data_IF_433180340215
#
_entry.id   IF_433180340215
#
_cell.length_a   1.000
_cell.length_b   1.000
_cell.length_c   1.000
_cell.angle_alpha   90.00
_cell.angle_beta   90.00
_cell.angle_gamma   90.00
#
_symmetry.space_group_name_H-M   'P 1'
#
loop_
_entity.id
_entity.type
_entity.pdbx_description
1 polymer ?
#
# COMPACT_ATOMS: atom_id res chain seq x y z
N UNK A 1 12.49 -24.77 -20.08
CA UNK A 1 11.67 -24.03 -19.08
C UNK A 1 13.21 -24.11 -17.50
N UNK A 2 13.42 -23.09 -17.59
CA UNK A 2 14.61 -22.89 -16.04
C UNK A 2 14.12 -23.61 -14.82
N UNK A 3 14.34 -24.65 -14.52
CA UNK A 3 13.96 -25.56 -13.67
C UNK A 3 14.01 -24.28 -12.33
N UNK A 4 12.46 -24.01 -12.00
CA UNK A 4 12.84 -22.75 -10.81
C UNK A 4 12.85 -23.80 -9.26
N UNK A 5 13.68 -23.54 -8.40
CA UNK A 5 14.09 -23.73 -7.41
C UNK A 5 14.07 -23.48 -6.48
N UNK A 6 13.84 -24.35 -4.95
CA UNK A 6 13.86 -23.58 -4.09
C UNK A 6 14.72 -22.51 -3.62
N UNK A 7 16.09 -22.53 -3.96
CA UNK A 7 17.29 -21.71 -3.69
C UNK A 7 16.54 -20.22 -4.32
N UNK A 8 16.23 -20.25 -5.38
CA UNK A 8 15.83 -18.92 -6.48
C UNK A 8 14.56 -18.37 -6.00
N UNK A 9 13.49 -19.42 -5.52
CA UNK A 9 12.57 -19.00 -4.17
C UNK A 9 13.14 -17.78 -3.10
N UNK A 10 14.13 -18.68 -2.07
CA UNK A 10 14.71 -17.74 -1.07
C UNK A 10 15.19 -16.83 -1.45
N UNK A 11 16.25 -16.85 -2.65
CA UNK A 11 17.17 -15.38 -3.02
C UNK A 11 16.26 -14.41 -3.42
N UNK A 12 15.30 -14.64 -4.09
CA UNK A 12 13.72 -13.56 -4.32
C UNK A 12 13.57 -12.93 -3.30
N UNK A 13 12.98 -13.74 -1.85
CA UNK A 13 12.80 -13.35 -0.67
C UNK A 13 13.54 -12.35 -0.24
N UNK A 14 14.82 -12.74 -0.33
CA UNK A 14 16.07 -12.13 0.67
C UNK A 14 16.63 -10.41 -0.64
N UNK A 15 16.09 -10.41 -1.71
CA UNK A 15 15.72 -9.54 -2.26
C UNK A 15 14.86 -8.42 -2.06
N UNK A 16 13.91 -9.14 -1.64
CA UNK A 16 12.43 -8.48 -1.40
C UNK A 16 12.90 -7.50 0.04
N UNK A 17 13.48 -8.36 0.90
CA UNK A 17 14.10 -7.68 2.39
C UNK A 17 14.59 -6.75 2.41
N UNK A 18 15.65 -6.33 1.29
CA UNK A 18 16.63 -5.24 1.16
C UNK A 18 16.10 -4.18 0.61
N UNK A 19 14.69 -4.40 -0.48
CA UNK A 19 14.04 -3.50 -1.24
C UNK A 19 12.77 -2.73 0.17
N UNK A 20 12.46 -3.90 0.96
CA UNK A 20 11.88 -3.44 2.14
C UNK A 20 12.18 -2.57 3.25
N UNK A 21 13.51 -3.00 3.57
CA UNK A 21 14.66 -1.98 4.04
C UNK A 21 14.51 -0.65 4.01
N UNK A 22 14.39 -0.47 2.60
CA UNK A 22 14.57 0.74 2.17
C UNK A 22 12.81 1.28 1.94
N UNK A 23 11.68 0.87 1.55
CA UNK A 23 10.20 1.50 1.73
C UNK A 23 10.01 1.85 3.34
N UNK A 24 10.53 0.58 4.02
CA UNK A 24 10.19 1.22 5.90
C UNK A 24 11.22 2.43 6.51
N UNK A 25 12.30 2.48 5.75
CA UNK A 25 13.31 3.45 5.94
C UNK A 25 12.17 4.88 6.31
N UNK A 26 12.21 5.71 7.71
CA UNK A 26 10.97 6.49 7.89
C UNK A 26 11.59 8.02 6.71
N UNK A 27 10.39 8.68 6.72
CA UNK A 27 11.14 9.97 5.53
C UNK A 27 12.23 10.14 5.42
N UNK A 28 12.97 10.35 6.61
CA UNK A 28 14.53 10.69 6.86
C UNK A 28 15.96 10.05 6.57
N UNK A 29 15.47 9.02 5.76
CA UNK A 29 16.49 8.15 5.12
C UNK A 29 17.12 7.35 6.61
N UNK A 30 16.71 7.16 7.61
CA UNK A 30 16.73 6.55 9.02
C UNK A 30 16.10 5.06 8.97
N UNK A 31 16.77 4.23 8.97
CA UNK A 31 16.56 2.88 8.92
C UNK A 31 16.29 2.79 10.31
N UNK A 32 15.20 2.31 10.74
CA UNK A 32 14.70 2.31 11.73
C UNK A 32 14.07 0.99 12.09
N UNK A 33 14.83 1.06 13.92
CA UNK A 33 14.96 0.20 14.42
C UNK A 33 13.59 -1.18 14.70
N UNK A 34 13.16 -1.98 14.79
CA UNK A 34 12.55 -2.70 14.68
C UNK A 34 11.78 -2.28 15.79
N UNK A 35 12.26 -2.13 17.08
CA UNK A 35 11.46 -1.40 18.04
C UNK A 35 10.10 -0.67 17.60
N UNK A 36 10.43 0.39 16.90
CA UNK A 36 9.45 1.50 16.10
C UNK A 36 8.66 1.18 15.28
N UNK A 37 8.65 -0.07 14.42
CA UNK A 37 7.79 -0.84 13.61
C UNK A 37 6.91 -1.29 14.32
N UNK A 38 7.26 -2.55 15.19
CA UNK A 38 6.22 -2.88 16.57
C UNK A 38 5.56 -2.10 16.65
N UNK A 39 6.45 -0.94 17.50
CA UNK A 39 4.95 0.06 18.09
C UNK A 39 4.32 1.18 17.52
N UNK A 40 4.34 0.97 16.07
CA UNK A 40 3.23 1.74 15.55
C UNK A 40 1.67 1.41 15.62
N UNK A 41 1.35 0.66 16.42
CA UNK A 41 -0.35 0.01 16.86
C UNK A 41 -0.51 0.56 18.53
N UNK A 42 -1.27 1.61 18.77
CA UNK A 42 -1.27 2.61 20.00
C UNK A 42 -1.80 1.48 21.05
N UNK A 43 -2.02 0.39 21.09
CA UNK A 43 -2.10 -0.78 21.87
C UNK A 43 -1.00 -1.44 22.27
N UNK A 44 -0.11 -1.25 21.24
CA UNK A 44 1.37 -1.82 21.85
C UNK A 44 2.13 -0.83 22.52
N UNK A 45 2.11 0.54 21.73
CA UNK A 45 3.29 1.36 21.84
C UNK A 45 3.16 2.07 23.61
N UNK A 46 1.67 1.83 23.91
CA UNK A 46 1.79 2.25 25.96
C UNK A 46 2.41 1.16 27.06
N UNK A 47 2.70 -0.18 26.12
CA UNK A 47 3.39 -1.01 26.84
C UNK A 47 5.03 -1.54 26.29
N UNK A 48 5.06 -0.62 24.75
CA UNK A 48 6.45 -0.71 24.32
C UNK A 48 7.11 0.65 25.12
N UNK A 49 6.63 0.86 25.87
CA UNK A 49 7.68 2.36 26.74
C UNK A 49 8.61 1.41 27.97
N UNK A 50 7.98 -0.21 28.41
CA UNK A 50 8.50 -0.79 29.33
C UNK A 50 9.33 -1.47 29.03
N UNK A 51 10.85 -1.10 28.87
CA UNK A 51 12.08 -1.91 29.06
C UNK A 51 11.56 -3.59 28.98
N UNK A 52 11.01 -4.25 30.25
CA UNK A 52 10.88 -5.37 30.53
C UNK A 52 10.03 -6.32 28.95
N UNK A 53 8.83 -5.49 28.80
CA UNK A 53 8.26 -5.92 27.40
C UNK A 53 9.14 -6.21 26.20
N UNK A 54 9.95 -4.65 25.84
CA UNK A 54 10.65 -4.73 24.80
C UNK A 54 11.70 -6.07 24.76
N UNK A 55 12.12 -6.37 25.93
CA UNK A 55 13.30 -7.13 25.85
C UNK A 55 11.91 -8.70 25.95
N UNK A 56 11.34 -9.01 26.74
CA UNK A 56 10.11 -10.18 26.48
C UNK A 56 9.64 -10.60 25.03
N UNK A 57 10.05 -9.32 24.09
CA UNK A 57 9.01 -9.89 23.07
C UNK A 57 10.13 -10.07 22.07
N UNK A 58 11.53 -9.57 22.14
CA UNK A 58 11.91 -9.90 21.74
C UNK A 58 13.07 -11.13 21.44
N UNK A 59 12.95 -12.04 22.95
CA UNK A 59 13.12 -13.26 23.60
C UNK A 59 12.07 -14.39 22.83
N UNK A 60 11.18 -13.63 22.60
CA UNK A 60 10.00 -14.26 22.64
C UNK A 60 9.63 -14.31 21.15
N UNK A 61 10.06 -13.24 19.85
CA UNK A 61 9.96 -13.29 18.41
C UNK A 61 10.23 -14.23 17.88
N UNK A 62 11.59 -14.91 17.78
CA UNK A 62 11.74 -16.41 16.84
C UNK A 62 10.94 -17.14 17.09
N UNK A 63 10.39 -17.01 18.90
CA UNK A 63 9.52 -18.27 18.79
C UNK A 63 8.15 -18.03 18.58
N UNK A 64 8.26 -17.24 18.66
CA UNK A 64 6.51 -16.26 18.25
C UNK A 64 6.27 -17.12 16.50
N UNK A 65 7.25 -16.29 15.24
CA UNK A 65 7.55 -16.69 14.44
C UNK A 65 7.38 -18.07 13.96
N UNK A 66 8.55 -18.90 14.59
CA UNK A 66 8.36 -20.42 14.54
C UNK A 66 6.97 -21.31 14.96
N UNK A 67 6.38 -20.47 16.03
CA UNK A 67 4.92 -20.86 15.87
C UNK A 67 3.70 -21.06 14.86
N UNK A 68 4.29 -19.41 14.45
CA UNK A 68 3.40 -19.51 13.29
C UNK A 68 3.68 -20.23 11.85
N UNK A 69 5.18 -20.44 11.91
CA UNK A 69 5.50 -21.48 10.43
C UNK A 69 5.24 -22.96 10.76
N UNK A 70 5.23 -23.60 11.82
CA UNK A 70 3.88 -25.18 12.46
C UNK A 70 2.84 -24.93 12.00
N UNK A 71 2.14 -23.89 13.04
CA UNK A 71 0.14 -23.64 12.88
C UNK A 71 -0.14 -23.19 11.62
N UNK A 72 0.64 -22.65 10.94
CA UNK A 72 0.16 -21.81 9.75
C UNK A 72 -0.11 -23.11 8.82
N UNK A 73 1.10 -24.01 8.19
CA UNK A 73 0.95 -25.13 7.79
C UNK A 73 0.24 -26.00 7.63
N UNK A 74 0.41 -26.36 9.15
CA UNK A 74 -0.82 -27.52 9.84
C UNK A 74 -2.48 -26.96 9.06
N UNK A 75 -2.75 -26.09 9.47
CA UNK A 75 -4.12 -25.47 9.34
C UNK A 75 -3.89 -25.66 7.78
N UNK A 76 -3.37 -24.83 7.14
CA UNK A 76 -3.26 -25.29 5.24
C UNK A 76 -3.32 -26.40 4.82
N UNK A 77 -2.42 -27.35 5.65
CA UNK A 77 -2.81 -28.56 4.77
C UNK A 77 -3.72 -29.48 5.05
N UNK A 78 -4.41 -29.02 6.25
CA UNK A 78 -6.03 -29.58 6.83
C UNK A 78 -6.60 -29.08 5.67
N UNK A 79 -7.12 -28.04 5.82
CA UNK A 79 -7.80 -27.03 4.21
C UNK A 79 -7.38 -27.52 2.85
N UNK A 80 -5.74 -27.85 2.45
CA UNK A 80 -5.69 -28.05 1.10
C UNK A 80 -6.66 -29.32 0.84
N UNK A 81 -6.63 -30.84 2.25
CA UNK A 81 -6.83 -31.97 2.14
C UNK A 81 -8.21 -32.19 2.00
N UNK A 82 -8.73 -31.33 2.83
CA UNK A 82 -10.47 -30.96 2.12
C UNK A 82 -10.82 -30.76 1.19
N UNK A 83 -10.61 -29.32 0.64
CA UNK A 83 -10.83 -28.89 -0.90
C UNK A 83 -10.97 -29.47 -1.88
N UNK A 84 -11.91 -29.15 -2.46
CA UNK A 84 -12.12 -29.08 -3.83
C UNK A 84 -11.51 -28.63 -4.63
N UNK A 85 -11.12 -28.46 -5.55
CA UNK A 85 -9.81 -27.82 -5.99
C UNK A 85 -10.95 -27.25 -7.14
N UNK A 86 -11.02 -25.40 -7.16
CA UNK A 86 -11.36 -24.98 -8.82
C UNK A 86 -10.49 -25.79 -9.79
N UNK A 87 -11.46 -26.03 -10.86
CA UNK A 87 -11.42 -26.06 -12.01
C UNK A 87 -11.74 -25.57 -13.36
N UNK A 88 -12.24 -24.40 -13.08
CA UNK A 88 -12.61 -23.79 -13.89
C UNK A 88 -11.55 -23.08 -15.12
N UNK A 89 -11.42 -22.77 -16.09
CA UNK A 89 -10.85 -22.15 -17.13
C UNK A 89 -10.96 -20.71 -17.28
N UNK A 90 -10.01 -20.21 -16.95
CA UNK A 90 -9.89 -18.80 -17.11
C UNK A 90 -8.38 -17.92 -18.18
N UNK A 91 -8.45 -16.64 -18.83
CA UNK A 91 -7.56 -16.37 -19.23
C UNK A 91 -6.92 -15.13 -18.92
N UNK A 92 -7.02 -14.68 -17.77
CA UNK A 92 -6.68 -13.53 -16.73
C UNK A 92 -7.27 -13.83 -15.64
N UNK A 93 -6.13 -13.74 -14.80
CA UNK A 93 -6.31 -13.55 -13.03
C UNK A 93 -5.91 -12.02 -12.34
N UNK A 94 -6.57 -11.73 -11.30
CA UNK A 94 -6.36 -10.48 -10.81
C UNK A 94 -5.67 -11.09 -9.40
N UNK A 95 -4.89 -10.98 -8.99
CA UNK A 95 -3.66 -11.41 -8.00
C UNK A 95 -4.25 -10.53 -6.66
N UNK A 96 -4.28 -10.94 -5.42
CA UNK A 96 -4.96 -10.00 -4.99
C UNK A 96 -6.44 -9.46 -4.21
N UNK A 97 -7.47 -9.70 -3.43
CA UNK A 97 -9.06 -9.28 -3.22
C UNK A 97 -8.63 -7.98 -2.29
N UNK A 98 -7.66 -6.95 -2.84
CA UNK A 98 -7.07 -5.76 -3.02
C UNK A 98 -8.52 -4.84 -3.13
N UNK A 99 -8.75 -3.94 -2.64
CA UNK A 99 -9.68 -3.22 -2.60
C UNK A 99 -9.74 -2.32 -3.82
N UNK A 100 -8.44 -1.45 -3.91
CA UNK A 100 -8.08 -0.61 -4.82
C UNK A 100 -7.91 -1.22 -6.09
N UNK A 101 -7.34 -2.45 -6.33
CA UNK A 101 -7.10 -3.05 -7.68
C UNK A 101 -8.67 -3.58 -8.12
N UNK A 102 -9.68 -3.73 -6.67
CA UNK A 102 -10.93 -4.27 -7.73
C UNK A 102 -11.93 -2.78 -7.97
N UNK A 103 -11.84 -1.81 -7.46
CA UNK A 103 -12.13 -0.04 -7.49
C UNK A 103 -11.80 0.63 -8.62
N UNK A 104 -10.38 0.37 -9.03
CA UNK A 104 -10.02 1.20 -10.06
C UNK A 104 -10.38 -0.05 -11.66
N UNK A 105 -10.46 -1.00 -11.28
CA UNK A 105 -10.66 -1.89 -12.46
C UNK A 105 -11.95 -1.94 -12.92
N UNK A 106 -12.94 -2.15 -12.05
CA UNK A 106 -14.12 -1.88 -12.07
C UNK A 106 -15.13 -0.74 -13.03
N UNK A 107 -14.37 0.40 -12.12
CA UNK A 107 -14.27 1.58 -12.78
C UNK A 107 -14.46 1.91 -14.19
N UNK A 108 -12.89 1.77 -14.51
CA UNK A 108 -12.04 1.36 -16.18
C UNK A 108 -13.10 0.08 -16.97
N UNK A 109 -13.87 -0.29 -16.39
CA UNK A 109 -14.83 -1.72 -16.86
C UNK A 109 -13.36 -2.76 -17.83
N UNK A 110 -12.64 -2.65 -16.92
CA UNK A 110 -11.54 -4.16 -17.14
C UNK A 110 -11.87 -5.45 -16.71
N UNK A 111 -13.19 -5.61 -16.03
CA UNK A 111 -12.96 -7.14 -15.49
C UNK A 111 -14.17 -7.56 -16.56
N UNK A 112 -13.89 -9.22 -16.82
CA UNK A 112 -14.85 -9.84 -17.42
C UNK A 112 -15.90 -11.13 -17.21
N UNK A 113 -16.20 -11.52 -17.06
CA UNK A 113 -17.27 -12.80 -16.17
C UNK A 113 -16.15 -13.51 -16.49
N UNK A 114 -15.31 -13.78 -17.27
CA UNK A 114 -14.46 -15.08 -17.65
C UNK A 114 -13.42 -14.89 -16.88
N UNK A 115 -13.03 -14.07 -15.91
CA UNK A 115 -11.62 -13.75 -15.32
C UNK A 115 -11.75 -13.96 -13.82
N UNK A 116 -10.64 -14.73 -13.23
CA UNK A 116 -10.45 -15.15 -11.65
C UNK A 116 -10.24 -14.40 -11.08
N UNK A 117 -10.28 -14.07 -9.60
CA UNK A 117 -9.72 -13.09 -8.68
C UNK A 117 -9.27 -13.64 -7.78
N UNK A 118 -7.58 -14.31 -7.72
CA UNK A 118 -7.15 -15.00 -6.97
C UNK A 118 -6.82 -14.30 -5.25
N UNK A 119 -7.49 -14.84 -3.93
CA UNK A 119 -7.22 -14.56 -2.49
C UNK A 119 -6.01 -14.66 -2.02
N UNK A 120 -5.39 -14.34 -2.05
CA UNK A 120 -4.23 -14.03 -0.49
C UNK A 120 -4.27 -13.88 0.29
N UNK A 121 -3.40 -15.02 1.21
CA UNK A 121 -4.02 -15.32 2.63
C UNK A 121 -3.79 -14.09 3.45
N UNK A 122 -3.63 -12.65 2.97
CA UNK A 122 -3.44 -11.40 3.99
C UNK A 122 -4.77 -10.76 3.59
N UNK A 123 -5.47 -11.32 2.65
CA UNK A 123 -6.42 -10.35 2.00
C UNK A 123 -7.71 -9.99 3.21
N UNK A 124 -8.04 -8.83 3.68
CA UNK A 124 -9.23 -8.44 4.03
C UNK A 124 -10.52 -7.93 3.25
N UNK A 125 -9.70 -7.60 2.09
CA UNK A 125 -11.27 -7.49 0.96
C UNK A 125 -12.03 -8.20 0.34
N UNK A 126 -13.61 -8.69 0.49
CA UNK A 126 -14.52 -9.43 0.03
C UNK A 126 -15.16 -8.92 -1.40
N UNK A 127 -14.34 -9.73 -2.06
CA UNK A 127 -14.91 -9.64 -3.47
C UNK A 127 -16.16 -9.81 -3.66
N UNK A 128 -17.35 -9.42 -4.59
CA UNK A 128 -18.42 -9.55 -4.98
C UNK A 128 -19.03 -11.13 -5.13
N UNK A 129 -19.73 -11.45 -5.02
CA UNK A 129 -20.33 -13.07 -5.34
C UNK A 129 -20.35 -13.57 -6.66
N UNK A 130 -20.88 -12.37 -7.39
CA UNK A 130 -21.19 -12.67 -8.96
C UNK A 130 -19.72 -13.12 -9.44
N UNK A 131 -18.32 -12.59 -9.04
CA UNK A 131 -17.47 -12.52 -9.89
C UNK A 131 -16.70 -14.08 -9.43
N UNK A 132 -15.66 -14.79 -10.10
CA UNK A 132 -15.57 -15.83 -9.91
C UNK A 132 -13.82 -15.76 -8.75
N UNK A 133 -14.14 -16.51 -8.12
CA UNK A 133 -13.05 -16.42 -6.82
C UNK A 133 -12.29 -17.84 -7.56
N UNK A 134 -11.04 -17.81 -6.70
CA UNK A 134 -10.13 -18.63 -6.39
C UNK A 134 -9.03 -18.34 -5.24
N UNK A 135 -8.88 -19.14 -3.97
CA UNK A 135 -7.79 -18.93 -3.04
C UNK A 135 -6.46 -19.64 -3.72
N UNK A 136 -5.46 -19.37 -2.78
CA UNK A 136 -4.09 -19.86 -3.04
C UNK A 136 -3.93 -21.27 -3.09
N UNK A 137 -4.90 -21.81 -2.02
CA UNK A 137 -5.19 -23.13 -1.83
C UNK A 137 -5.39 -24.55 -2.87
N UNK A 138 -6.08 -23.70 -3.79
CA UNK A 138 -6.62 -24.12 -5.39
C UNK A 138 -5.68 -24.46 -6.18
N UNK A 139 -4.45 -24.10 -6.00
CA UNK A 139 -3.33 -23.90 -7.33
C UNK A 139 -2.08 -24.65 -6.26
N UNK A 140 -2.87 -24.88 -5.11
CA UNK A 140 -1.09 -25.82 -4.48
C UNK A 140 -1.23 -27.30 -3.75
N UNK A 141 -0.34 -28.24 -3.74
CA UNK A 141 -0.39 -29.37 -3.50
C UNK A 141 -0.05 -29.54 -2.09
N UNK A 142 -0.15 -30.57 -0.92
CA UNK A 142 0.05 -30.73 0.34
C UNK A 142 1.69 -30.95 0.47
N UNK A 143 2.61 -31.34 0.09
CA UNK A 143 3.97 -31.46 -0.60
C UNK A 143 4.58 -29.87 -0.27
N UNK A 144 3.99 -28.87 -1.24
CA UNK A 144 4.14 -27.38 -1.54
C UNK A 144 3.84 -26.66 0.06
N UNK A 145 3.13 -27.30 0.39
CA UNK A 145 2.67 -26.27 1.56
C UNK A 145 4.01 -26.50 2.73
N UNK A 146 3.93 -28.38 2.55
CA UNK A 146 5.45 -28.10 3.67
C UNK A 146 6.82 -27.82 3.33
N UNK A 147 6.85 -27.96 1.82
CA UNK A 147 8.18 -26.86 1.10
C UNK A 147 7.99 -25.61 1.96
N UNK A 148 7.10 -24.70 1.84
CA UNK A 148 6.99 -23.72 1.83
C UNK A 148 7.07 -23.25 3.05
N UNK A 149 6.72 -24.23 3.89
CA UNK A 149 6.92 -24.13 5.61
C UNK A 149 8.42 -24.12 6.03
N UNK A 150 8.78 -25.05 5.44
CA UNK A 150 10.76 -25.46 5.20
C UNK A 150 11.51 -24.05 4.79
N UNK A 151 11.29 -23.68 3.44
CA UNK A 151 11.19 -22.41 3.02
C UNK A 151 11.20 -21.14 4.12
N UNK A 152 9.89 -21.04 4.86
CA UNK A 152 10.30 -19.90 5.43
C UNK A 152 10.91 -19.85 6.63
N UNK A 153 11.46 -21.01 7.56
CA UNK A 153 12.16 -21.20 8.65
C UNK A 153 13.74 -20.98 8.10
N UNK A 154 13.96 -21.39 6.85
CA UNK A 154 15.62 -21.07 5.96
C UNK A 154 15.64 -19.44 5.90
N UNK A 155 15.04 -18.76 5.24
CA UNK A 155 14.49 -17.44 5.46
C UNK A 155 14.50 -16.63 6.46
N UNK A 156 13.87 -17.03 7.37
CA UNK A 156 13.60 -16.69 8.85
C UNK A 156 15.48 -16.70 9.31
N UNK A 157 16.05 -17.65 9.24
CA UNK A 157 17.43 -17.80 9.70
C UNK A 157 18.30 -16.59 8.70
N UNK A 158 18.50 -16.96 7.02
CA UNK A 158 19.30 -16.08 6.34
C UNK A 158 18.56 -14.77 6.42
N UNK A 159 17.68 -14.05 6.84
CA UNK A 159 17.54 -12.92 7.26
C UNK A 159 18.29 -12.34 8.38
N UNK A 160 17.84 -12.63 9.61
CA UNK A 160 19.02 -12.86 10.64
C UNK A 160 20.48 -12.90 10.35
N UNK A 161 20.96 -13.83 9.57
CA UNK A 161 21.99 -13.72 9.09
C UNK A 161 22.78 -12.68 8.77
N UNK A 162 22.18 -12.23 7.56
CA UNK A 162 22.81 -11.21 6.45
C UNK A 162 21.99 -9.81 7.44
N UNK A 163 21.09 -9.89 7.76
CA UNK A 163 20.34 -8.12 7.86
C UNK A 163 20.53 -7.89 9.39
N UNK A 164 20.82 -8.93 10.21
CA UNK A 164 21.10 -8.92 11.49
C UNK A 164 18.96 -9.22 12.15
N UNK A 165 19.31 -9.06 13.31
CA UNK A 165 18.09 -9.06 14.21
C UNK A 165 16.83 -8.21 14.03
N UNK A 166 17.20 -7.04 13.34
CA UNK A 166 16.44 -5.78 13.50
C UNK A 166 15.72 -5.89 12.54
N UNK A 167 16.13 -6.66 11.10
CA UNK A 167 15.23 -7.09 10.19
C UNK A 167 14.69 -8.68 10.03
N UNK A 168 14.91 -9.12 11.00
CA UNK A 168 14.22 -10.75 11.00
C UNK A 168 12.61 -10.46 10.90
N UNK A 169 11.67 -9.61 11.85
CA UNK A 169 10.71 -9.39 11.92
C UNK A 169 10.02 -9.45 10.00
N UNK A 170 11.10 -8.34 9.35
CA UNK A 170 9.91 -8.45 8.16
C UNK A 170 10.28 -9.49 7.25
N UNK A 171 10.78 -10.73 7.90
CA UNK A 171 10.35 -11.73 7.10
C UNK A 171 8.83 -12.61 7.54
N UNK A 172 8.14 -11.98 8.77
CA UNK A 172 7.36 -12.61 9.04
C UNK A 172 6.30 -13.27 8.00
N UNK A 173 6.25 -12.55 7.00
CA UNK A 173 5.55 -13.13 5.77
C UNK A 173 6.09 -14.10 4.70
N UNK A 174 7.05 -14.71 4.96
CA UNK A 174 7.84 -15.23 4.15
C UNK A 174 7.31 -16.88 4.07
N UNK A 175 6.31 -17.66 4.61
CA UNK A 175 5.27 -18.94 4.17
C UNK A 175 4.38 -18.23 3.82
N UNK A 176 3.36 -16.91 3.90
CA UNK A 176 2.91 -16.57 2.62
C UNK A 176 3.12 -16.72 1.33
N UNK A 177 4.55 -15.78 1.00
CA UNK A 177 5.12 -15.56 -0.06
C UNK A 177 5.59 -16.39 -0.60
N UNK A 178 6.12 -18.07 0.19
CA UNK A 178 6.10 -19.01 -0.18
C UNK A 178 5.05 -19.72 -0.80
N UNK A 179 3.81 -19.62 -0.13
CA UNK A 179 3.03 -20.88 -0.91
C UNK A 179 2.16 -20.01 -1.98
N UNK A 180 1.93 -18.65 -1.78
CA UNK A 180 1.76 -17.99 -3.13
C UNK A 180 2.64 -17.73 -4.21
N UNK A 181 4.19 -17.78 -4.41
CA UNK A 181 4.61 -17.75 -5.30
C UNK A 181 4.66 -19.49 -5.94
N UNK A 182 4.74 -20.18 -5.26
CA UNK A 182 3.87 -21.47 -5.81
C UNK A 182 2.65 -21.64 -6.25
N UNK A 183 1.47 -20.98 -5.57
CA UNK A 183 0.59 -21.29 -6.63
C UNK A 183 0.42 -20.46 -7.38
N UNK A 184 0.86 -19.54 -7.48
CA UNK A 184 1.01 -18.64 -9.17
C UNK A 184 1.83 -19.56 -10.21
N UNK A 185 2.67 -19.95 -9.65
CA UNK A 185 3.78 -20.93 -10.66
C UNK A 185 3.07 -22.21 -11.39
N UNK A 186 1.99 -22.30 -10.45
CA UNK A 186 1.37 -23.48 -10.70
C UNK A 186 0.07 -23.10 -11.73
N UNK A 187 -0.30 -22.10 -12.21
CA UNK A 187 -1.50 -21.30 -13.00
C UNK A 187 -0.47 -21.42 -14.22
N UNK A 188 -1.26 -21.63 -15.51
CA UNK A 188 -0.67 -21.63 -16.82
C UNK A 188 0.29 -20.41 -17.48
N UNK A 189 1.09 -20.44 -17.92
CA UNK A 189 2.24 -18.63 -18.06
C UNK A 189 1.35 -18.26 -19.57
N UNK A 190 0.36 -18.73 -19.98
CA UNK A 190 -0.58 -18.35 -21.40
C UNK A 190 -1.22 -17.18 -20.27
N UNK A 191 -1.57 -17.47 -19.06
CA UNK A 191 -2.90 -16.57 -18.15
C UNK A 191 -2.49 -15.29 -18.35
N UNK A 192 -3.11 -14.42 -18.62
CA UNK A 192 -2.36 -12.73 -17.87
C UNK A 192 -2.38 -12.50 -16.39
N UNK A 193 -1.55 -12.02 -15.37
CA UNK A 193 -1.66 -11.53 -14.11
C UNK A 193 -1.63 -10.21 -14.73
N UNK A 194 -2.95 -9.75 -13.73
CA UNK A 194 -3.30 -8.08 -13.49
C UNK A 194 -3.04 -8.38 -11.83
N UNK A 195 -1.88 -7.01 -11.29
CA UNK A 195 -2.03 -6.86 -10.35
C UNK A 195 -1.96 -5.20 -10.12
N UNK A 196 -1.70 -4.70 -8.53
CA UNK A 196 -1.86 -3.59 -7.99
C UNK A 196 -0.34 -3.23 -7.32
N UNK A 197 0.50 -4.37 -6.64
CA UNK A 197 1.82 -3.73 -6.31
C UNK A 197 3.28 -3.32 -6.87
N UNK A 198 3.16 -2.11 -6.66
CA UNK A 198 4.40 -1.45 -7.31
C UNK A 198 5.56 -1.98 -7.42
N UNK A 199 6.01 -1.65 -6.00
CA UNK A 199 7.31 -1.88 -5.54
C UNK A 199 7.21 -2.65 -4.52
N UNK A 200 6.46 -3.45 -3.85
CA UNK A 200 6.68 -3.99 -2.68
C UNK A 200 7.22 -5.78 -2.93
N UNK A 201 7.19 -6.54 -1.74
CA UNK A 201 7.32 -7.77 -2.22
C UNK A 201 6.36 -9.07 -3.08
N UNK A 202 5.04 -8.66 -2.98
CA UNK A 202 4.30 -8.74 -4.16
C UNK A 202 5.04 -8.62 -5.92
N UNK A 203 5.21 -7.38 -6.20
CA UNK A 203 5.41 -7.09 -7.39
C UNK A 203 6.69 -7.73 -7.60
N UNK A 204 7.77 -7.90 -6.93
CA UNK A 204 9.47 -8.44 -7.32
C UNK A 204 8.43 -9.72 -7.73
N UNK A 205 7.80 -10.79 -6.94
CA UNK A 205 7.35 -12.13 -7.30
C UNK A 205 6.49 -12.10 -8.72
N UNK A 206 5.88 -11.60 -8.70
CA UNK A 206 4.86 -11.75 -9.84
C UNK A 206 5.81 -11.01 -10.78
N UNK A 207 6.63 -10.16 -10.69
CA UNK A 207 8.15 -9.84 -11.97
C UNK A 207 8.22 -11.49 -12.62
N UNK A 208 8.67 -12.18 -11.44
CA UNK A 208 9.95 -13.18 -11.72
C UNK A 208 9.06 -14.23 -12.13
N UNK A 209 8.22 -14.23 -12.30
CA UNK A 209 7.29 -15.17 -13.02
C UNK A 209 6.90 -15.75 -14.17
N UNK A 210 6.79 -16.88 -14.66
CA UNK A 210 7.29 -17.06 -16.31
C UNK A 210 5.72 -16.81 -16.89
N UNK A 211 4.60 -16.30 -16.72
CA UNK A 211 4.01 -15.79 -17.48
C UNK A 211 4.45 -14.70 -18.22
N UNK A 212 3.73 -14.39 -19.72
CA UNK A 212 4.21 -13.58 -20.65
C UNK A 212 3.37 -12.62 -20.45
N UNK A 213 2.48 -12.33 -19.75
CA UNK A 213 1.27 -10.93 -20.03
C UNK A 213 1.13 -10.91 -18.18
N UNK A 214 1.92 -9.25 -18.27
CA UNK A 214 1.73 -9.21 -16.84
C UNK A 214 1.12 -7.56 -16.84
N UNK A 215 0.14 -7.58 -16.26
CA UNK A 215 -0.63 -6.30 -16.26
C UNK A 215 -0.77 -5.44 -14.93
N UNK A 216 -0.41 -4.36 -14.72
CA UNK A 216 0.38 -3.52 -13.72
C UNK A 216 -1.20 -2.43 -13.25
N UNK A 217 -1.50 -2.04 -12.42
CA UNK A 217 -2.73 -1.43 -12.27
C UNK A 217 -2.06 -0.31 -11.53
N UNK A 218 -1.71 0.56 -11.77
CA UNK A 218 -0.91 2.05 -10.82
C UNK A 218 -2.42 2.25 -9.25
N UNK A 219 -1.65 1.87 -8.08
CA UNK A 219 -2.77 2.50 -6.67
C UNK A 219 -2.06 3.63 -6.62
N UNK A 220 -1.42 3.82 -7.00
CA UNK A 220 -0.24 5.18 -5.77
C UNK A 220 0.80 6.35 -6.95
N UNK A 221 0.91 7.32 -6.73
CA UNK A 221 1.60 8.21 -7.43
C UNK A 221 3.35 7.77 -7.05
N UNK A 222 4.04 7.99 -8.26
CA UNK A 222 5.18 7.93 -8.02
C UNK A 222 6.07 9.15 -8.23
N UNK A 223 5.22 10.24 -8.87
CA UNK A 223 5.78 11.32 -8.48
C UNK A 223 5.48 12.64 -7.46
N UNK A 224 5.98 13.48 -6.82
CA UNK A 224 5.96 14.15 -5.42
C UNK A 224 6.57 15.40 -5.75
N UNK A 225 5.27 16.08 -5.49
CA UNK A 225 5.64 18.01 -5.35
C UNK A 225 6.32 18.37 -4.19
N UNK A 226 6.30 17.54 -3.19
CA UNK A 226 7.31 18.16 -1.92
C UNK A 226 7.94 17.38 -0.82
N UNK A 227 9.79 18.16 -0.87
CA UNK A 227 10.47 17.54 0.14
C UNK A 227 10.00 17.68 1.65
N UNK A 228 9.05 17.59 1.97
CA UNK A 228 8.87 17.51 3.11
C UNK A 228 9.43 16.74 4.40
N UNK A 229 10.45 16.11 3.56
CA UNK A 229 11.67 14.99 4.10
C UNK A 229 12.63 14.52 3.37
N UNK A 230 14.09 14.69 3.98
CA UNK A 230 15.14 14.33 3.11
C UNK A 230 14.88 12.17 2.58
N UNK A 231 13.99 11.93 1.55
CA UNK A 231 14.22 10.66 1.70
C UNK A 231 15.45 10.78 0.56
N UNK A 232 16.43 9.40 1.01
CA UNK A 232 17.42 9.15 0.14
C UNK A 232 17.19 8.28 -0.87
N UNK A 233 15.71 8.23 -1.36
CA UNK A 233 14.83 7.04 -2.50
C UNK A 233 14.61 8.28 -3.11
N UNK A 234 14.58 9.88 -3.48
CA UNK A 234 13.98 10.70 -4.09
C UNK A 234 15.00 11.44 -5.06
N UNK A 235 14.11 11.72 -6.08
CA UNK A 235 15.26 11.99 -6.88
C UNK A 235 14.86 13.33 -7.59
N UNK A 236 15.40 14.33 -7.59
CA UNK A 236 14.73 15.70 -7.97
C UNK A 236 14.51 16.04 -9.74
N UNK A 237 13.93 15.88 -10.64
CA UNK A 237 13.69 16.33 -11.74
C UNK A 237 13.92 17.78 -11.98
N UNK A 238 14.17 18.48 -12.51
CA UNK A 238 14.64 19.72 -12.52
C UNK A 238 13.64 20.57 -14.14
N UNK A 239 13.77 20.47 -14.59
CA UNK A 239 12.56 19.98 -15.88
C UNK A 239 11.47 19.49 -15.77
N UNK A 240 11.39 18.82 -15.00
CA UNK A 240 9.87 18.43 -14.57
C UNK A 240 9.36 19.12 -13.17
N UNK A 241 9.45 19.54 -12.27
CA UNK A 241 9.55 20.03 -11.21
C UNK A 241 9.27 19.42 -10.01
N UNK A 242 9.34 18.23 -10.04
CA UNK A 242 8.84 16.78 -8.98
C UNK A 242 10.20 16.14 -8.96
N UNK A 243 9.67 15.66 -7.24
CA UNK A 243 10.39 14.07 -7.18
C UNK A 243 10.03 13.29 -7.62
N UNK A 244 10.82 12.09 -8.07
CA UNK A 244 10.07 10.66 -8.29
C UNK A 244 11.06 9.77 -7.32
N UNK A 245 10.22 8.64 -7.22
CA UNK A 245 10.62 7.50 -6.67
C UNK A 245 12.26 6.82 -7.26
N UNK A 246 13.14 6.95 -6.63
CA UNK A 246 14.33 5.81 -7.40
C UNK A 246 14.35 4.37 -6.05
N UNK A 247 13.81 3.33 -7.33
CA UNK A 247 13.54 2.12 -6.55
C UNK A 247 14.31 1.24 -6.76
N UNK A 248 15.37 0.17 -5.73
CA UNK A 248 16.14 -0.27 -5.81
C UNK A 248 15.95 -1.40 -7.22
N UNK A 249 14.33 -1.91 -7.01
CA UNK A 249 13.74 -2.64 -7.65
C UNK A 249 12.76 -2.16 -8.77
N UNK A 250 13.17 -2.90 -10.22
CA UNK A 250 12.32 -2.16 -11.10
C UNK A 250 11.36 -3.13 -11.85
N UNK A 251 10.07 -3.38 -12.33
CA UNK A 251 9.47 -4.47 -12.66
C UNK A 251 9.29 -4.21 -14.07
N UNK A 252 9.09 -5.49 -14.85
CA UNK A 252 8.71 -5.19 -15.98
C UNK A 252 7.43 -6.04 -16.20
N UNK A 253 6.60 -5.19 -16.32
CA UNK A 253 5.13 -5.91 -16.60
C UNK A 253 4.83 -5.18 -18.37
N UNK A 254 4.27 -6.21 -19.31
CA UNK A 254 3.76 -5.71 -20.18
C UNK A 254 2.98 -4.79 -20.74
N UNK A 255 1.82 -4.48 -19.75
CA UNK A 255 0.74 -3.54 -20.17
C UNK A 255 0.94 -2.58 -18.43
N UNK A 256 0.92 -1.45 -18.47
CA UNK A 256 0.79 -0.48 -17.55
C UNK A 256 -0.60 0.13 -17.66
N UNK A 257 -1.51 0.10 -16.76
CA UNK A 257 -2.89 1.33 -16.26
C UNK A 257 -2.33 2.38 -15.33
N UNK A 258 -2.20 3.38 -15.64
CA UNK A 258 -1.70 4.36 -15.33
C UNK A 258 -2.72 6.04 -15.20
N UNK A 259 -2.66 6.40 -14.52
CA UNK A 259 -3.88 7.74 -14.22
C UNK A 259 -3.28 8.55 -15.36
N UNK A 260 -2.23 9.01 -15.44
CA UNK A 260 -1.87 10.59 -16.70
C UNK A 260 -1.01 10.16 -17.20
N UNK A 261 -0.15 11.10 -18.30
CA UNK A 261 1.08 11.20 -18.86
C UNK A 261 2.10 11.10 -17.65
N UNK A 262 2.06 12.21 -16.82
CA UNK A 262 2.52 12.25 -15.77
C UNK A 262 3.43 11.00 -14.70
N UNK A 263 2.18 10.73 -14.70
CA UNK A 263 2.16 9.33 -14.37
C UNK A 263 2.86 7.92 -14.99
N UNK A 264 2.64 8.31 -16.02
CA UNK A 264 3.77 7.41 -17.08
C UNK A 264 5.20 7.68 -17.24
N UNK A 265 5.06 8.91 -17.29
CA UNK A 265 6.74 9.58 -17.12
C UNK A 265 7.24 9.06 -15.85
N UNK A 266 6.47 8.94 -14.53
CA UNK A 266 7.47 8.97 -13.70
C UNK A 266 7.35 7.25 -13.21
N UNK A 267 6.77 7.03 -13.58
CA UNK A 267 6.44 4.97 -13.26
C UNK A 267 7.67 4.87 -14.52
N UNK A 268 8.18 5.02 -15.77
CA UNK A 268 8.79 4.84 -16.59
C UNK A 268 10.24 5.10 -16.02
N UNK A 269 10.78 6.44 -15.34
CA UNK A 269 11.64 6.87 -14.91
C UNK A 269 12.21 6.44 -13.51
N UNK A 270 10.91 5.57 -12.66
CA UNK A 270 11.03 4.97 -11.61
C UNK A 270 10.92 3.24 -11.24
N UNK A 271 10.20 2.95 -11.69
CA UNK A 271 9.75 1.41 -10.89
C UNK A 271 9.04 0.61 -11.88
N UNK A 272 9.43 1.08 -13.40
CA UNK A 272 9.28 0.43 -14.76
C UNK A 272 10.57 -0.01 -15.26
N UNK A 273 11.00 -1.06 -15.75
CA UNK A 273 12.57 -1.15 -15.92
C UNK A 273 12.32 -1.21 -17.95
N UNK A 274 11.23 -1.83 -18.24
CA UNK A 274 11.30 -2.17 -19.65
C UNK A 274 9.98 -1.52 -20.38
N UNK A 275 9.95 -1.27 -21.69
CA UNK A 275 9.12 -0.47 -22.75
C UNK A 275 7.86 -1.18 -22.68
N UNK A 276 6.83 -0.98 -21.39
CA UNK A 276 5.65 -1.31 -21.31
C UNK A 276 4.95 -0.71 -22.38
N UNK A 277 3.15 -1.21 -22.64
CA UNK A 277 2.10 -0.68 -23.17
C UNK A 277 1.55 0.67 -22.45
N UNK A 278 1.61 1.46 -22.44
CA UNK A 278 0.48 2.34 -21.15
C UNK A 278 -0.64 2.67 -21.31
N UNK A 279 -1.57 2.86 -20.76
CA UNK A 279 -3.10 2.82 -20.94
C UNK A 279 -3.06 4.24 -19.81
N UNK A 280 -3.72 5.68 -20.40
CA UNK A 280 -4.51 6.32 -19.29
C UNK A 280 -5.29 6.37 -19.19
N UNK A 281 -6.08 5.73 -17.90
CA UNK A 281 -7.02 5.98 -17.48
C UNK A 281 -7.99 7.34 -16.82
N UNK A 282 -6.77 8.19 -16.38
CA UNK A 282 -7.48 9.08 -15.27
C UNK A 282 -7.66 8.80 -13.85
N UNK A 283 -8.13 10.03 -12.91
CA UNK A 283 -7.78 9.93 -11.36
C UNK A 283 -9.83 9.31 -11.70
N UNK A 284 -10.64 9.78 -12.49
CA UNK A 284 -12.15 8.89 -12.53
C UNK A 284 -12.69 9.28 -10.98
N UNK A 285 -12.47 10.29 -10.52
CA UNK A 285 -12.83 10.96 -8.48
C UNK A 285 -13.66 11.61 -8.88
N UNK A 286 -15.12 10.89 -8.41
CA UNK A 286 -16.24 11.54 -8.32
C UNK A 286 -16.73 11.79 -6.82
N UNK A 287 -16.65 13.07 -6.46
CA UNK A 287 -17.21 13.47 -5.17
C UNK A 287 -18.81 12.98 -4.79
N UNK A 288 -19.13 12.78 -3.30
CA UNK A 288 -20.37 12.31 -3.14
C UNK A 288 -21.23 13.24 -3.34
N UNK A 289 -21.38 14.56 -2.32
CA UNK A 289 -22.00 14.76 -1.97
C UNK A 289 -21.60 16.35 -2.00
N UNK A 290 -22.00 17.32 -2.01
CA UNK A 290 -21.83 19.02 -1.66
C UNK A 290 -21.79 19.84 -0.75
N UNK A 291 -21.51 20.28 0.12
CA UNK A 291 -21.11 20.57 1.43
C UNK A 291 -22.24 22.35 1.02
N UNK A 292 -22.42 22.42 2.42
CA UNK A 292 -23.70 23.94 2.49
C UNK A 292 -22.98 25.03 2.29
N UNK A 293 -21.79 24.92 3.13
CA UNK A 293 -20.75 25.85 2.99
C UNK A 293 -19.70 26.16 2.40
N UNK A 294 -18.72 27.23 2.16
CA UNK A 294 -17.24 27.24 1.69
C UNK A 294 -17.00 26.26 2.78
N UNK A 295 -15.89 25.00 1.91
CA UNK A 295 -15.58 23.99 2.74
C UNK A 295 -14.57 23.73 2.47
N UNK A 296 -13.18 22.92 3.23
CA UNK A 296 -12.06 22.60 3.24
C UNK A 296 -12.04 21.08 3.82
N UNK A 297 -11.19 20.68 2.79
CA UNK A 297 -10.95 18.86 3.30
C UNK A 297 -9.43 18.54 3.11
N UNK A 298 -9.30 18.33 5.33
CA UNK A 298 -7.99 18.03 5.61
C UNK A 298 -7.29 16.26 5.32
N UNK A 299 -6.41 16.03 4.48
CA UNK A 299 -6.37 14.96 4.30
C UNK A 299 -4.97 14.40 5.35
N UNK A 300 -5.29 13.67 6.34
CA UNK A 300 -4.79 13.18 7.20
C UNK A 300 -3.30 12.58 7.08
N UNK A 301 -2.11 12.33 7.44
CA UNK A 301 -1.30 11.49 7.99
C UNK A 301 -1.00 11.57 9.34
N UNK A 302 -1.72 11.28 10.47
CA UNK A 302 -1.31 11.60 11.67
C UNK A 302 0.45 11.51 11.87
N UNK A 303 0.60 9.82 11.79
CA UNK A 303 1.85 9.81 12.12
C UNK A 303 2.98 10.83 11.87
N UNK A 304 2.80 11.12 10.77
CA UNK A 304 3.71 12.64 10.34
C UNK A 304 3.41 13.80 10.74
N UNK A 305 1.96 14.19 10.11
CA UNK A 305 1.74 15.15 10.37
C UNK A 305 0.73 15.87 12.05
N UNK A 306 0.69 15.33 12.73
CA UNK A 306 -0.62 15.55 13.93
C UNK A 306 -0.33 16.71 14.36
N UNK A 307 0.81 16.95 14.71
CA UNK A 307 0.86 18.70 15.15
C UNK A 307 0.38 19.71 13.96
N UNK A 308 0.57 19.45 12.84
CA UNK A 308 0.53 20.73 11.70
C UNK A 308 -1.34 19.79 11.76
N UNK A 309 -1.65 18.90 11.67
CA UNK A 309 -3.10 19.35 11.46
C UNK A 309 -3.90 19.46 12.35
N UNK A 310 -3.42 19.28 13.73
CA UNK A 310 -4.28 20.29 14.89
C UNK A 310 -3.67 21.63 14.96
N UNK A 311 -2.84 22.10 14.39
CA UNK A 311 -2.48 23.61 14.40
C UNK A 311 -3.22 24.54 13.04
N UNK A 312 -3.59 23.48 11.70
CA UNK A 312 -4.27 24.10 11.05
C UNK A 312 -5.89 23.69 11.41
N UNK A 313 -6.47 22.99 11.88
CA UNK A 313 -7.56 23.10 12.57
C UNK A 313 -7.98 24.05 13.56
N UNK A 314 -7.20 24.16 14.27
CA UNK A 314 -7.14 25.65 15.34
C UNK A 314 -7.38 26.62 14.88
N UNK A 315 -6.56 26.89 13.86
CA UNK A 315 -6.36 28.26 13.33
C UNK A 315 -7.60 28.43 12.32
N UNK A 316 -8.25 27.59 11.60
CA UNK A 316 -9.69 27.52 10.96
C UNK A 316 -10.96 27.70 11.74
N UNK A 317 -10.64 27.96 13.02
CA UNK A 317 -12.18 27.43 14.04
C UNK A 317 -13.00 28.73 13.64
N UNK A 318 -12.41 29.88 13.32
CA UNK A 318 -12.96 31.13 13.24
C UNK A 318 -13.61 31.45 12.03
N UNK A 319 -13.35 30.98 11.53
CA UNK A 319 -13.86 30.83 9.72
C UNK A 319 -14.98 30.31 9.34
N UNK A 320 -16.26 31.33 8.64
CA UNK A 320 -17.71 30.16 8.47
C UNK A 320 -17.63 29.42 7.06
N UNK A 321 -16.63 28.33 7.32
CA UNK A 321 -16.11 27.13 6.67
C UNK A 321 -16.88 25.62 7.39
N UNK A 322 -16.75 24.78 6.37
CA UNK A 322 -16.87 23.47 6.69
C UNK A 322 -15.45 22.78 6.61
N UNK A 323 -15.30 22.24 8.05
CA UNK A 323 -13.75 21.91 8.07
C UNK A 323 -14.43 20.13 8.00
N UNK A 324 -13.44 19.34 7.00
CA UNK A 324 -13.96 17.55 6.78
C UNK A 324 -12.36 17.18 7.32
N UNK A 325 -12.20 16.23 7.92
CA UNK A 325 -10.81 15.59 8.23
C UNK A 325 -11.24 14.20 7.61
N UNK A 326 -10.14 13.74 6.98
CA UNK A 326 -10.15 12.19 6.44
C UNK A 326 -8.66 11.58 6.94
N UNK A 327 -8.55 10.90 7.99
CA UNK A 327 -7.61 10.24 8.35
C UNK A 327 -6.60 8.96 7.28
N UNK A 328 -5.84 8.47 7.56
CA UNK A 328 -4.91 7.87 6.60
C UNK A 328 -6.11 6.34 6.60
N UNK A 329 -6.23 5.13 5.54
CA UNK A 329 -6.71 4.21 5.96
C UNK A 329 -6.34 3.22 7.03
N UNK A 330 -4.93 3.52 6.85
CA UNK A 330 -4.23 2.12 7.90
C UNK A 330 -3.99 2.81 9.20
N UNK A 331 -4.83 3.98 9.44
CA UNK A 331 -4.14 4.69 11.01
C UNK A 331 -5.76 4.70 11.44
N UNK A 332 -5.52 4.76 13.08
CA UNK A 332 -6.86 4.53 13.83
C UNK A 332 -7.48 6.45 14.14
N UNK A 333 -8.60 6.21 13.96
CA UNK A 333 -9.48 6.99 14.16
C UNK A 333 -9.55 7.52 15.69
N UNK A 334 -8.65 6.78 16.91
CA UNK A 334 -9.27 6.95 17.83
C UNK A 334 -8.19 8.15 18.66
N UNK A 335 -7.62 8.65 17.94
CA UNK A 335 -6.75 10.18 18.04
C UNK A 335 -7.18 11.49 17.28
N UNK A 336 -8.07 10.90 16.66
CA UNK A 336 -9.14 12.44 16.13
C UNK A 336 -10.48 12.28 17.50
N UNK A 337 -10.21 11.61 18.04
CA UNK A 337 -11.46 11.48 18.94
C UNK A 337 -11.41 12.70 20.38
N UNK A 338 -10.02 13.08 20.88
CA UNK A 338 -9.74 13.94 21.53
C UNK A 338 -9.67 15.63 20.67
N UNK A 339 -9.58 15.40 19.40
CA UNK A 339 -9.41 16.54 18.79
C UNK A 339 -10.96 16.99 18.72
N UNK A 340 -11.59 15.81 18.21
CA UNK A 340 -13.26 16.13 18.04
C UNK A 340 -13.94 16.74 19.53
N UNK A 341 -13.39 17.07 20.78
CA UNK A 341 -13.87 17.49 22.03
C UNK A 341 -13.26 18.90 21.94
N UNK A 342 -12.57 19.52 21.29
CA UNK A 342 -11.61 20.62 21.24
C UNK A 342 -12.18 21.35 20.28
N UNK A 343 -12.19 21.01 18.93
CA UNK A 343 -12.52 21.21 17.77
C UNK A 343 -13.42 21.49 16.97
N UNK A 344 -13.98 22.04 16.28
CA UNK A 344 -15.32 21.85 15.48
C UNK A 344 -14.95 21.40 13.48
N UNK A 345 -15.21 20.04 13.17
CA UNK A 345 -14.97 19.48 12.05
C UNK A 345 -15.47 18.39 12.14
N UNK A 346 -16.18 18.03 10.73
CA UNK A 346 -16.68 16.57 10.40
C UNK A 346 -15.19 15.71 10.10
N UNK A 347 -15.69 14.71 10.91
CA UNK A 347 -14.84 13.50 10.46
C UNK A 347 -14.77 11.93 9.38
N UNK A 348 -14.38 12.09 8.39
CA UNK A 348 -14.73 10.90 7.36
C UNK A 348 -13.60 9.56 7.89
N UNK A 349 -14.11 8.34 8.48
CA UNK A 349 -13.75 7.35 9.12
C UNK A 349 -13.28 6.52 8.20
N UNK A 350 -11.95 5.93 8.32
CA UNK A 350 -11.20 5.08 7.75
C UNK A 350 -11.91 4.80 6.58
N UNK A 351 -12.29 3.45 5.69
CA UNK A 351 -12.49 3.26 4.36
C UNK A 351 -13.67 4.08 3.68
N UNK A 352 -14.64 4.88 4.22
CA UNK A 352 -15.65 5.51 3.82
C UNK A 352 -15.11 6.59 2.64
N UNK A 353 -15.37 6.62 1.65
CA UNK A 353 -15.51 7.18 0.50
C UNK A 353 -16.41 8.15 0.16
N UNK A 354 -17.55 8.23 1.02
CA UNK A 354 -18.36 9.32 0.64
C UNK A 354 -17.66 11.08 0.76
N UNK A 355 -16.87 11.02 -0.08
CA UNK A 355 -15.95 12.80 -0.03
C UNK A 355 -16.92 13.69 -0.66
N UNK A 356 -16.64 14.55 0.15
CA UNK A 356 -17.26 15.75 -0.29
C UNK A 356 -16.90 16.22 -1.03
N UNK A 357 -17.76 17.11 -1.82
CA UNK A 357 -17.22 18.10 -3.26
C UNK A 357 -16.82 19.75 -2.55
N UNK A 358 -15.35 19.66 -2.08
CA UNK A 358 -14.70 20.68 -0.98
C UNK A 358 -14.69 21.91 -2.15
N UNK A 359 -14.55 23.19 -1.84
CA UNK A 359 -13.79 24.13 -2.20
C UNK A 359 -12.22 23.94 -2.18
N UNK A 360 -11.72 23.46 -1.30
CA UNK A 360 -10.19 23.63 -1.49
C UNK A 360 -9.56 22.24 -0.42
N UNK A 361 -8.78 21.31 -0.49
CA UNK A 361 -8.15 20.35 0.20
C UNK A 361 -6.54 20.84 0.49
N UNK A 362 -6.24 20.67 1.67
CA UNK A 362 -4.77 21.13 2.73
C UNK A 362 -4.57 19.23 2.61
N UNK A 363 -3.21 18.80 2.21
CA UNK A 363 -2.69 17.69 2.39
C UNK A 363 -1.20 17.33 2.09
N UNK A 364 -0.88 15.97 2.55
CA UNK A 364 0.56 15.56 2.00
C UNK A 364 0.35 15.05 0.55
N UNK A 365 1.32 14.77 0.04
CA UNK A 365 1.07 14.19 -1.45
C UNK A 365 0.77 12.75 -1.32
N UNK A 366 -0.77 12.70 -1.59
CA UNK A 366 -1.67 11.54 -1.42
C UNK A 366 -2.20 11.30 -2.76
N UNK A 367 -2.63 10.44 -3.09
CA UNK A 367 -3.55 9.92 -4.13
C UNK A 367 -4.90 10.80 -4.54
N UNK A 368 -5.21 10.66 -3.04
CA UNK A 368 -6.73 11.87 -2.74
C UNK A 368 -6.23 12.92 -3.56
N UNK A 369 -5.00 13.81 -3.27
CA UNK A 369 -4.76 15.08 -3.19
C UNK A 369 -5.08 15.39 -5.08
N UNK A 370 -4.13 14.45 -5.80
CA UNK A 370 -4.42 14.47 -6.97
C UNK A 370 -5.72 14.00 -7.76
N UNK A 371 -6.69 12.73 -6.79
CA UNK A 371 -7.89 12.74 -7.30
C UNK A 371 -8.47 14.51 -7.11
N UNK A 372 -9.00 14.80 -6.36
CA UNK A 372 -8.89 15.92 -5.98
C UNK A 372 -8.39 17.24 -7.24
N UNK A 373 -7.82 17.15 -7.30
CA UNK A 373 -6.85 18.77 -8.13
C UNK A 373 -7.22 18.38 -9.77
N UNK A 374 -7.83 16.82 -9.82
CA UNK A 374 -8.14 16.16 -11.21
C UNK A 374 -9.70 16.83 -12.06
N UNK A 375 -10.36 17.07 -10.60
CA UNK A 375 -11.45 17.85 -10.85
C UNK A 375 -11.58 18.93 -10.66
N UNK A 376 -10.28 20.20 -11.20
CA UNK A 376 -9.98 21.24 -10.74
C UNK A 376 -10.02 22.06 -9.21
N UNK A 377 -10.41 21.04 -8.35
CA UNK A 377 -10.40 21.29 -6.77
C UNK A 377 -8.97 21.62 -6.45
N UNK A 378 -8.38 23.07 -5.80
CA UNK A 378 -7.15 23.70 -5.35
C UNK A 378 -7.15 23.14 -4.05
N UNK A 379 -5.47 22.45 -4.22
CA UNK A 379 -4.45 21.78 -3.30
C UNK A 379 -3.42 22.12 -2.73
N UNK A 380 -3.53 22.49 -1.62
CA UNK A 380 -2.23 23.02 -0.46
C UNK A 380 -1.82 22.20 0.10
N UNK A 381 -0.45 21.71 -0.26
CA UNK A 381 0.33 21.26 0.27
C UNK A 381 1.16 21.42 1.42
N UNK A 382 1.06 20.50 2.52
CA UNK A 382 1.35 20.39 3.95
C UNK A 382 2.75 21.46 4.13
N UNK A 383 3.76 21.30 3.28
CA UNK A 383 5.01 22.25 2.75
C UNK A 383 5.51 22.89 2.23
N UNK A 384 4.21 23.76 1.49
CA UNK A 384 4.25 24.96 0.77
C UNK A 384 3.34 26.25 1.25
N UNK A 385 3.41 26.11 2.54
CA UNK A 385 2.49 27.00 3.10
C UNK A 385 3.53 27.17 4.41
N UNK A 386 3.39 28.37 5.18
CA UNK A 386 3.90 28.92 6.82
C UNK A 386 2.54 28.48 7.14
N UNK A 387 3.09 27.52 8.51
CA UNK A 387 1.61 27.42 9.00
C UNK A 387 0.76 28.50 9.51
N UNK A 388 1.84 29.54 10.27
CA UNK A 388 1.18 30.49 10.80
C UNK A 388 0.21 31.36 9.83
N UNK A 389 0.48 31.32 8.66
CA UNK A 389 -0.68 32.47 7.61
C UNK A 389 -1.95 31.59 7.20
N UNK A 390 -2.11 30.03 7.44
CA UNK A 390 -3.33 29.19 6.75
C UNK A 390 -3.84 30.11 7.16
N UNK A 391 -4.75 30.38 7.61
CA UNK A 391 -6.00 31.43 8.22
C UNK A 391 -6.54 32.38 6.39
N UNK A 392 -5.28 33.01 6.56
CA UNK A 392 -5.23 34.06 5.37
C UNK A 392 -5.82 33.63 4.49
N UNK A 393 -4.43 32.72 3.94
CA UNK A 393 -4.77 31.51 2.62
C UNK A 393 -5.60 31.25 2.15
N UNK A 394 -6.29 30.11 2.94
CA UNK A 394 -7.64 29.60 2.91
C UNK A 394 -8.75 31.05 3.16
N UNK A 395 -8.86 32.04 3.70
CA UNK A 395 -9.82 33.19 3.18
C UNK A 395 -9.55 33.76 2.05
N UNK A 396 -8.69 33.93 1.77
CA UNK A 396 -8.18 34.36 -0.01
C UNK A 396 -8.47 33.41 -0.91
N UNK A 397 -7.87 32.25 -0.61
CA UNK A 397 -8.64 31.20 -1.73
C UNK A 397 -10.05 30.82 -1.95
N UNK A 398 -10.41 31.16 -1.01
CA UNK A 398 -12.17 30.27 -0.78
C UNK A 398 -12.83 32.07 -0.89
N UNK A 399 -12.19 32.94 -1.09
CA UNK A 399 -12.93 34.32 -1.29
C UNK A 399 -14.21 34.64 -0.31
N UNK A 400 -13.54 34.42 1.23
CA UNK A 400 -13.95 34.86 2.29
C UNK A 400 -14.39 36.12 2.57
N UNK A 401 -15.59 37.39 2.92
CA UNK A 401 -15.25 38.14 3.65
C UNK A 401 -14.67 38.51 5.23
N UNK A 402 -13.53 39.08 5.23
CA UNK A 402 -13.26 39.03 6.59
C UNK A 402 -13.70 39.63 7.38
#
# INVERSE_FOLDING_TARGET
MVHYTMKMQRDSFIETLSNDMILNAYPNGKIVKWDQIAAGKKAFKKYWNYLIVRIGFNLLLPLIMLCFDIILPIKYLLACFFRRKNKQTFKRMFVGHDRRLYTITERIGLPKNDDMWLRLMSDTYAIPNDKQKADVLDFVTPSEIIKSAIQSVIIHINAMRIFGYNIYFLSYKAFEWCITDYALRNIPENVELVYSYICDRFAIMIDKLPHQQKTLIQHGTMHFGNKTVEIPYLEFHTERGFYIWNSLYKSSPSTVYCYTEIDEWALSNSVIANKSKFIHIGYGFVPAFKPEKKSVLIVSNYYIFARREEYIIKQLQDLDIEIYLKNHPSHSNSLYNDMKSKYRFNFISGLDTSLPAVDMLISYDSTLAYEYASIGIKVLYYGHFDLDNIKNIVSEKLSLDN
#
